data_IF_232806470247
#
_entry.id   IF_232806470247
#
_cell.length_a   1.000
_cell.length_b   1.000
_cell.length_c   1.000
_cell.angle_alpha   90.00
_cell.angle_beta   90.00
_cell.angle_gamma   90.00
#
_symmetry.space_group_name_H-M   'P 1'
#
loop_
_entity.id
_entity.type
_entity.pdbx_description
1 polymer ?
#
# COMPACT_ATOMS: atom_id res chain seq x y z
N UNK A 1 -26.95 14.68 -25.01
CA UNK A 1 -26.41 13.69 -23.76
C UNK A 1 -25.23 13.97 -23.26
N UNK A 2 -24.81 13.43 -21.94
CA UNK A 2 -23.30 13.72 -21.69
C UNK A 2 -22.16 13.02 -22.47
N UNK A 3 -22.99 11.43 -23.19
CA UNK A 3 -22.38 10.36 -23.73
C UNK A 3 -21.77 11.51 -25.16
N UNK A 4 -22.14 12.37 -25.21
CA UNK A 4 -21.81 12.80 -26.52
C UNK A 4 -20.77 13.71 -26.60
N UNK A 5 -20.58 14.30 -25.52
CA UNK A 5 -19.29 15.17 -25.03
C UNK A 5 -18.35 14.46 -24.78
N UNK A 6 -18.42 12.86 -24.99
CA UNK A 6 -17.22 12.08 -25.16
C UNK A 6 -17.43 11.20 -23.26
N UNK A 7 -18.56 11.62 -22.18
CA UNK A 7 -18.73 10.92 -21.08
C UNK A 7 -19.04 9.25 -21.50
N UNK A 8 -18.50 8.41 -20.68
CA UNK A 8 -18.60 7.00 -20.41
C UNK A 8 -19.75 6.78 -19.16
N UNK A 9 -20.51 5.71 -19.31
CA UNK A 9 -22.06 5.88 -18.00
C UNK A 9 -20.85 4.57 -17.24
N UNK A 10 -21.09 4.68 -15.82
CA UNK A 10 -20.93 3.05 -15.20
C UNK A 10 -22.53 3.05 -14.64
N UNK A 11 -22.53 1.62 -14.21
CA UNK A 11 -24.00 1.27 -13.66
C UNK A 11 -23.55 1.04 -12.39
N UNK A 12 -24.77 1.21 -11.05
CA UNK A 12 -24.20 1.05 -9.74
C UNK A 12 -25.39 -0.44 -9.32
N UNK A 13 -24.98 -1.27 -9.80
CA UNK A 13 -26.29 -2.53 -10.28
C UNK A 13 -26.39 -2.72 -8.55
N UNK A 14 -27.64 -3.39 -8.08
CA UNK A 14 -28.15 -3.84 -6.45
C UNK A 14 -27.65 -5.21 -6.81
N UNK A 15 -28.83 -6.07 -7.33
CA UNK A 15 -28.48 -7.55 -7.40
C UNK A 15 -29.67 -8.34 -8.66
N UNK A 16 -30.31 -8.01 -9.15
CA UNK A 16 -30.79 -8.67 -10.43
C UNK A 16 -30.01 -8.22 -11.61
N UNK A 17 -29.50 -9.44 -12.01
CA UNK A 17 -28.09 -9.30 -12.81
C UNK A 17 -28.66 -9.16 -14.51
N UNK A 18 -29.96 -9.87 -14.54
CA UNK A 18 -30.81 -9.88 -15.88
C UNK A 18 -31.59 -8.38 -16.19
N UNK A 19 -32.25 -8.21 -15.34
CA UNK A 19 -31.98 -6.66 -15.14
C UNK A 19 -31.38 -5.50 -15.88
N UNK A 20 -30.01 -5.53 -15.48
CA UNK A 20 -28.73 -4.81 -15.41
C UNK A 20 -28.06 -5.50 -16.63
N UNK A 21 -28.39 -6.52 -17.44
CA UNK A 21 -28.00 -6.94 -18.68
C UNK A 21 -28.89 -5.56 -19.53
N UNK A 22 -30.07 -5.96 -19.49
CA UNK A 22 -30.80 -5.44 -20.34
C UNK A 22 -30.43 -4.11 -20.17
N UNK A 23 -30.32 -3.06 -19.41
CA UNK A 23 -29.87 -1.77 -19.33
C UNK A 23 -28.77 -1.63 -19.92
N UNK A 24 -27.79 -2.65 -19.59
CA UNK A 24 -26.46 -2.17 -20.52
C UNK A 24 -26.38 -2.42 -21.67
N UNK A 25 -27.39 -3.51 -22.52
CA UNK A 25 -27.65 -3.79 -23.54
C UNK A 25 -28.30 -2.53 -24.81
N UNK A 26 -29.39 -2.30 -23.47
CA UNK A 26 -30.11 -0.70 -23.92
C UNK A 26 -29.22 0.48 -24.16
N UNK A 27 -28.43 0.91 -23.46
CA UNK A 27 -27.67 1.81 -23.34
C UNK A 27 -26.31 1.69 -24.58
N UNK A 28 -25.80 0.50 -25.03
CA UNK A 28 -24.83 -0.30 -25.99
C UNK A 28 -23.56 0.64 -24.67
N UNK A 29 -22.54 0.68 -25.95
CA UNK A 29 -20.96 0.46 -25.46
C UNK A 29 -20.21 2.08 -24.60
N UNK A 30 -21.33 2.64 -24.51
CA UNK A 30 -21.62 3.81 -23.60
C UNK A 30 -20.74 3.40 -22.24
N UNK A 31 -21.78 1.97 -21.88
CA UNK A 31 -21.13 1.94 -20.35
C UNK A 31 -20.03 1.08 -20.35
N UNK A 32 -19.20 1.08 -19.37
CA UNK A 32 -17.29 1.38 -19.55
C UNK A 32 -17.37 0.50 -17.96
N UNK A 33 -17.98 0.63 -16.97
CA UNK A 33 -17.79 -0.33 -16.18
C UNK A 33 -19.14 -0.82 -15.21
N UNK A 34 -18.56 -1.17 -13.99
CA UNK A 34 -19.84 -1.52 -12.68
C UNK A 34 -18.89 -0.70 -11.24
N UNK A 35 -19.85 -0.36 -10.72
CA UNK A 35 -19.70 -0.19 -8.86
C UNK A 35 -20.62 -1.03 -8.62
N UNK A 36 -20.18 -2.13 -7.98
CA UNK A 36 -20.88 -3.13 -7.52
C UNK A 36 -20.62 -2.56 -6.19
N UNK A 37 -22.19 -2.87 -5.61
CA UNK A 37 -22.62 -2.95 -4.17
C UNK A 37 -21.73 -3.98 -3.08
N UNK A 38 -21.09 -4.33 -2.68
CA UNK A 38 -21.06 -5.55 -2.02
C UNK A 38 -21.19 -5.11 -0.53
N UNK A 39 -21.58 -4.67 0.30
CA UNK A 39 -22.47 -4.50 1.69
C UNK A 39 -23.77 -4.01 1.64
N UNK A 40 -24.36 -4.48 2.71
CA UNK A 40 -25.61 -4.36 2.93
C UNK A 40 -26.89 -5.15 2.23
N UNK A 41 -27.23 -4.26 1.69
CA UNK A 41 -28.66 -5.43 0.85
C UNK A 41 -27.98 -6.04 -0.09
N UNK A 42 -26.58 -5.68 -1.04
CA UNK A 42 -25.92 -6.25 -1.90
C UNK A 42 -24.92 -7.02 -1.32
N UNK A 43 -24.53 -7.35 -0.15
CA UNK A 43 -23.38 -8.01 0.60
C UNK A 43 -23.28 -9.31 -0.15
N UNK A 44 -23.90 -10.10 -0.69
CA UNK A 44 -24.26 -11.45 -1.59
C UNK A 44 -23.41 -11.46 -2.96
N UNK A 45 -23.54 -9.98 -3.69
CA UNK A 45 -22.59 -9.91 -5.03
C UNK A 45 -21.28 -10.50 -4.71
N UNK A 46 -20.95 -11.01 -6.20
CA UNK A 46 -19.68 -11.94 -6.51
C UNK A 46 -19.61 -11.01 -7.50
N UNK A 47 -17.63 -10.15 -7.79
CA UNK A 47 -17.24 -8.97 -8.55
C UNK A 47 -16.76 -10.01 -10.01
N UNK A 48 -16.80 -11.49 -9.69
CA UNK A 48 -16.56 -12.51 -10.80
C UNK A 48 -18.01 -12.69 -11.51
N UNK A 49 -18.87 -12.61 -11.05
CA UNK A 49 -20.02 -13.43 -11.33
C UNK A 49 -20.82 -12.05 -12.14
N UNK A 50 -20.45 -11.06 -11.41
CA UNK A 50 -21.11 -9.38 -12.58
C UNK A 50 -20.12 -9.26 -13.38
N UNK A 51 -19.05 -9.27 -13.54
CA UNK A 51 -18.27 -9.27 -14.84
C UNK A 51 -18.24 -10.60 -15.92
N UNK A 52 -18.63 -11.84 -15.25
CA UNK A 52 -19.36 -13.01 -16.30
C UNK A 52 -20.56 -12.61 -16.45
N UNK A 53 -21.46 -11.89 -16.16
CA UNK A 53 -22.64 -11.83 -16.32
C UNK A 53 -22.69 -10.25 -17.60
N UNK A 54 -22.02 -9.20 -17.22
CA UNK A 54 -22.47 -7.85 -18.30
C UNK A 54 -20.66 -7.81 -18.70
N UNK A 55 -20.03 -8.97 -18.63
CA UNK A 55 -18.64 -8.26 -19.87
C UNK A 55 -18.18 -7.31 -19.76
N UNK A 56 -18.56 -6.40 -18.27
CA UNK A 56 -17.75 -5.09 -18.17
C UNK A 56 -16.47 -5.25 -16.61
N UNK A 57 -16.17 -4.31 -16.92
CA UNK A 57 -14.84 -3.87 -15.58
C UNK A 57 -15.95 -4.21 -14.53
N UNK A 58 -15.34 -4.42 -13.24
CA UNK A 58 -16.09 -4.50 -12.07
C UNK A 58 -15.30 -3.82 -11.01
N UNK A 59 -15.70 -2.76 -10.33
CA UNK A 59 -15.17 -2.22 -8.87
C UNK A 59 -15.75 -2.61 -8.22
N UNK A 60 -15.75 -3.28 -7.00
CA UNK A 60 -16.46 -3.42 -5.85
C UNK A 60 -16.16 -2.10 -4.62
N UNK A 61 -17.30 -2.15 -4.14
CA UNK A 61 -17.79 -1.24 -3.12
C UNK A 61 -17.78 -2.13 -1.87
N UNK A 62 -17.44 -1.74 -0.57
CA UNK A 62 -17.21 -2.00 0.57
C UNK A 62 -17.56 -0.69 1.74
N UNK A 63 -18.57 -1.43 2.34
CA UNK A 63 -19.00 -0.85 3.80
C UNK A 63 -17.71 -0.59 4.90
N UNK A 64 -17.40 0.61 5.77
CA UNK A 64 -16.47 0.90 6.76
C UNK A 64 -17.27 0.65 8.27
N UNK A 65 -16.01 -0.01 8.94
CA UNK A 65 -16.62 -0.06 10.53
C UNK A 65 -17.18 0.84 10.95
N UNK A 66 -18.28 0.52 11.46
CA UNK A 66 -18.97 1.14 12.73
C UNK A 66 -19.39 0.47 13.66
N UNK A 67 -19.65 0.32 15.03
CA UNK A 67 -19.41 -0.26 16.11
C UNK A 67 -20.65 -1.44 15.92
N UNK A 68 -21.56 -1.05 14.57
CA UNK A 68 -22.87 -2.71 14.48
C UNK A 68 -22.57 -3.25 13.46
N UNK A 69 -21.49 -2.68 12.42
CA UNK A 69 -21.55 -3.33 11.16
C UNK A 69 -20.10 -2.98 10.14
N UNK A 70 -20.02 -3.27 9.15
CA UNK A 70 -19.12 -2.60 7.98
C UNK A 70 -17.77 -3.73 8.14
N UNK A 71 -16.73 -3.18 7.63
CA UNK A 71 -15.16 -3.67 7.59
C UNK A 71 -14.41 -2.68 8.38
N UNK A 72 -13.25 -3.30 8.51
CA UNK A 72 -12.42 -2.34 9.17
C UNK A 72 -10.91 -2.61 7.79
N UNK A 73 -10.01 -1.75 7.78
CA UNK A 73 -9.37 -1.39 6.86
C UNK A 73 -8.44 -2.81 6.21
N UNK A 74 -8.23 -4.20 7.28
CA UNK A 74 -7.63 -4.77 7.40
C UNK A 74 -8.77 -5.82 6.16
N UNK A 75 -9.87 -6.05 7.12
CA UNK A 75 -10.97 -6.56 6.14
C UNK A 75 -11.23 -6.49 4.60
N UNK A 76 -11.38 -5.32 4.62
CA UNK A 76 -11.43 -4.40 3.44
C UNK A 76 -10.33 -5.11 1.95
N UNK A 77 -8.63 -4.59 3.05
CA UNK A 77 -7.67 -5.60 1.78
C UNK A 77 -8.20 -7.16 1.68
N UNK A 78 -8.61 -7.63 2.55
CA UNK A 78 -8.39 -9.49 2.62
C UNK A 78 -9.48 -9.65 1.51
N UNK A 79 -10.53 -9.14 1.60
CA UNK A 79 -12.31 -8.99 0.93
C UNK A 79 -11.33 -8.39 -1.00
N UNK A 80 -10.82 -7.72 -0.90
CA UNK A 80 -10.34 -7.18 -1.90
C UNK A 80 -8.88 -7.87 -2.89
N UNK A 81 -8.23 -8.30 -2.12
CA UNK A 81 -7.00 -9.44 -2.48
C UNK A 81 -7.70 -10.34 -2.81
N UNK A 82 -8.70 -11.01 -2.16
CA UNK A 82 -9.90 -12.30 -2.95
C UNK A 82 -9.90 -12.00 -3.83
N UNK A 83 -11.10 -10.82 -4.69
CA UNK A 83 -11.92 -10.82 -5.52
C UNK A 83 -10.74 -10.17 -6.33
N UNK A 84 -9.02 -10.03 -6.08
CA UNK A 84 -7.98 -9.29 -7.12
C UNK A 84 -7.80 -10.95 -7.82
N UNK A 85 -7.70 -11.94 -6.67
CA UNK A 85 -7.20 -13.25 -7.59
C UNK A 85 -8.23 -14.06 -8.16
N UNK A 86 -9.77 -14.06 -7.56
CA UNK A 86 -10.59 -14.56 -8.36
C UNK A 86 -11.13 -13.94 -9.31
N UNK A 87 -11.53 -12.50 -9.97
CA UNK A 87 -12.16 -11.86 -10.62
C UNK A 87 -11.81 -10.20 -11.39
N UNK A 88 -10.45 -10.66 -10.79
CA UNK A 88 -9.27 -9.61 -11.59
C UNK A 88 -9.60 -8.12 -11.66
N UNK A 89 -10.11 -7.76 -10.85
CA UNK A 89 -10.63 -6.68 -10.15
C UNK A 89 -9.80 -5.76 -9.81
N UNK A 90 -9.37 -4.59 -10.74
CA UNK A 90 -8.29 -3.55 -10.62
C UNK A 90 -8.26 -2.35 -9.37
N UNK A 91 -9.31 -2.14 -8.47
CA UNK A 91 -9.32 -1.28 -7.69
C UNK A 91 -10.79 -1.54 -6.89
N UNK A 92 -11.14 -0.62 -5.77
CA UNK A 92 -12.91 -0.36 -5.83
C UNK A 92 -13.28 0.70 -5.15
N UNK A 93 -13.75 1.20 -3.89
CA UNK A 93 -14.62 1.86 -3.52
C UNK A 93 -15.18 1.42 -1.93
N UNK A 94 -15.07 2.92 -1.29
CA UNK A 94 -15.82 2.73 0.38
C UNK A 94 -16.97 3.48 0.38
N UNK A 95 -17.80 3.19 1.24
CA UNK A 95 -18.86 3.52 1.58
C UNK A 95 -19.24 3.15 3.06
N UNK A 96 -20.13 4.37 3.96
CA UNK A 96 -19.65 5.71 3.77
C UNK A 96 -18.85 6.60 4.29
N UNK A 97 -18.19 7.35 3.22
CA UNK A 97 -17.46 8.31 3.84
C UNK A 97 -17.54 9.42 5.53
N UNK A 98 -18.80 9.72 5.31
CA UNK A 98 -19.18 10.00 7.06
C UNK A 98 -18.99 9.27 8.32
N UNK A 99 -19.52 7.63 7.46
CA UNK A 99 -19.17 7.46 8.79
C UNK A 99 -17.88 6.81 9.16
N UNK A 100 -17.16 6.81 8.13
CA UNK A 100 -15.16 6.87 8.26
C UNK A 100 -15.02 7.99 9.25
N UNK A 101 -15.50 9.25 8.56
CA UNK A 101 -15.40 10.91 9.66
C UNK A 101 -15.28 10.66 10.93
N UNK A 102 -17.11 9.74 11.08
CA UNK A 102 -17.64 9.56 12.46
C UNK A 102 -16.77 8.26 13.33
N UNK A 103 -16.51 7.50 12.99
CA UNK A 103 -15.72 6.23 13.36
C UNK A 103 -14.29 5.89 13.41
N UNK A 104 -13.35 7.08 12.99
CA UNK A 104 -12.30 7.39 12.55
C UNK A 104 -11.26 6.43 13.36
N UNK A 105 -11.84 5.73 15.05
CA UNK A 105 -11.24 4.92 15.38
C UNK A 105 -11.09 3.79 15.13
N UNK A 106 -11.84 2.89 14.02
CA UNK A 106 -11.29 1.83 13.69
C UNK A 106 -10.90 1.91 12.07
N UNK A 107 -10.54 3.15 11.44
CA UNK A 107 -9.75 3.59 10.44
C UNK A 107 -10.29 4.52 9.71
N UNK A 108 -9.14 5.67 9.13
CA UNK A 108 -9.23 6.52 8.38
C UNK A 108 -9.29 6.39 6.83
N UNK A 109 -10.02 7.58 6.45
CA UNK A 109 -10.15 7.57 4.89
C UNK A 109 -8.46 6.86 3.95
N UNK A 110 -7.27 7.47 4.76
CA UNK A 110 -6.33 6.99 4.44
C UNK A 110 -5.91 5.27 4.97
N UNK A 111 -6.48 5.21 5.99
CA UNK A 111 -5.87 3.48 5.97
C UNK A 111 -6.67 2.97 4.85
N UNK A 112 -7.95 3.21 4.84
CA UNK A 112 -9.38 2.54 3.87
C UNK A 112 -8.62 2.36 2.46
N UNK A 113 -8.08 3.29 1.83
CA UNK A 113 -7.38 3.83 0.73
C UNK A 113 -6.56 2.98 0.13
N UNK A 114 -5.62 3.08 1.59
CA UNK A 114 -4.05 2.11 2.06
C UNK A 114 -4.38 0.41 1.46
N UNK A 115 -5.69 -0.32 2.33
CA UNK A 115 -6.11 -1.59 2.53
C UNK A 115 -6.14 -1.74 0.90
N UNK A 116 -7.70 -0.29 0.10
CA UNK A 116 -7.74 -1.20 -1.35
C UNK A 116 -6.36 -0.97 -2.03
N UNK A 117 -5.50 -0.04 -1.88
CA UNK A 117 -4.13 -0.23 -2.71
C UNK A 117 -3.47 -1.63 -3.08
N UNK A 118 -3.15 -1.86 -1.20
CA UNK A 118 -2.61 -3.26 -1.16
C UNK A 118 -3.26 -4.05 -1.58
N UNK A 119 -4.26 -4.66 -1.60
CA UNK A 119 -5.23 -5.53 -1.92
C UNK A 119 -5.35 -5.73 -3.58
N UNK A 120 -5.16 -4.72 -4.73
CA UNK A 120 -5.42 -4.82 -6.05
C UNK A 120 -3.93 -4.76 -6.29
N UNK A 121 -2.79 -3.81 -6.00
CA UNK A 121 -2.09 -3.74 -6.24
C UNK A 121 -0.64 -5.51 -5.84
N UNK A 122 -1.14 -6.58 -6.62
CA UNK A 122 -0.49 -7.55 -6.35
C UNK A 122 0.47 -7.58 -7.76
N UNK A 123 1.98 -7.61 -7.43
CA UNK A 123 3.18 -7.25 -7.78
C UNK A 123 3.37 -6.34 -9.30
N UNK A 124 4.07 -5.21 -8.76
CA UNK A 124 4.33 -4.39 -10.25
C UNK A 124 3.15 -3.37 -10.09
N UNK A 125 3.02 -2.55 -9.71
CA UNK A 125 2.50 -1.00 -9.13
C UNK A 125 2.15 -0.43 -8.16
N UNK A 126 3.59 0.28 -8.16
CA UNK A 126 3.74 1.68 -7.21
C UNK A 126 3.59 1.68 -5.91
N UNK A 127 2.56 0.88 -5.56
CA UNK A 127 2.51 0.88 -3.81
C UNK A 127 3.74 -0.20 -2.81
N UNK A 128 3.98 0.40 -1.90
CA UNK A 128 5.25 -0.12 -0.87
C UNK A 128 4.52 -1.41 0.16
N UNK A 129 4.95 -2.41 -0.09
CA UNK A 129 4.73 -3.22 0.53
C UNK A 129 4.90 -3.14 2.28
N UNK A 130 5.66 -2.35 2.61
CA UNK A 130 5.65 -2.63 4.19
C UNK A 130 4.56 -1.25 4.91
N UNK A 131 3.26 -2.35 4.44
CA UNK A 131 1.77 -2.15 5.47
C UNK A 131 1.59 -3.13 6.36
N UNK A 132 1.27 -2.94 7.65
CA UNK A 132 0.85 -4.08 8.48
C UNK A 132 1.55 -4.75 9.09
N UNK A 133 2.83 -4.86 9.08
CA UNK A 133 3.69 -5.54 9.77
C UNK A 133 4.81 -4.04 10.69
N UNK A 134 5.48 -4.61 11.44
CA UNK A 134 6.29 -4.50 12.75
C UNK A 134 7.48 -3.70 12.18
N UNK A 135 7.82 -2.86 12.67
CA UNK A 135 9.33 -2.19 12.48
C UNK A 135 10.62 -1.67 13.92
N UNK A 136 11.44 -2.03 13.09
CA UNK A 136 12.79 -2.19 14.32
C UNK A 136 13.68 -1.53 14.17
N UNK A 137 14.45 -1.12 14.97
CA UNK A 137 15.54 0.09 14.58
C UNK A 137 17.04 -0.64 15.02
N UNK A 138 18.16 -0.15 14.84
CA UNK A 138 19.49 -0.77 15.60
C UNK A 138 19.42 0.18 17.45
N UNK A 139 18.65 1.55 17.22
CA UNK A 139 18.96 1.92 18.53
C UNK A 139 17.46 2.56 18.85
N UNK A 140 17.09 2.93 19.86
CA UNK A 140 15.98 3.73 20.23
C UNK A 140 16.47 5.43 20.35
N UNK A 141 15.94 5.95 21.00
CA UNK A 141 16.16 7.52 21.70
C UNK A 141 15.64 8.17 20.82
N UNK A 142 14.94 7.76 19.07
CA UNK A 142 14.61 8.92 18.81
C UNK A 142 13.62 10.17 19.07
N UNK A 143 13.68 10.86 18.60
CA UNK A 143 13.12 12.44 19.71
C UNK A 143 11.24 11.65 19.08
N UNK A 144 10.37 12.83 20.22
CA UNK A 144 8.79 12.23 20.22
C UNK A 144 8.45 12.52 18.45
N UNK A 145 7.96 11.17 17.82
CA UNK A 145 7.28 11.51 16.76
C UNK A 145 8.37 11.25 15.27
N UNK A 146 9.42 11.01 15.57
CA UNK A 146 10.20 10.33 14.64
C UNK A 146 10.84 9.07 14.63
N UNK A 147 10.49 8.15 15.80
CA UNK A 147 10.70 7.16 15.83
C UNK A 147 10.59 6.08 14.50
N UNK A 148 11.01 4.99 14.32
CA UNK A 148 11.51 3.85 13.17
C UNK A 148 10.02 3.17 12.55
N UNK A 149 8.66 3.58 13.08
CA UNK A 149 7.40 3.13 12.11
C UNK A 149 7.67 4.53 11.27
N UNK A 150 7.95 5.68 11.48
CA UNK A 150 7.66 6.84 10.42
C UNK A 150 8.68 6.48 9.26
N UNK A 151 9.53 5.64 9.26
CA UNK A 151 9.99 5.06 8.15
C UNK A 151 8.97 4.56 7.35
N UNK A 152 8.11 3.43 7.35
CA UNK A 152 7.09 3.06 6.84
C UNK A 152 5.97 3.43 6.59
N UNK A 153 5.53 4.64 7.42
CA UNK A 153 3.70 5.10 7.33
C UNK A 153 3.23 5.70 6.02
N UNK A 154 3.77 5.69 4.84
CA UNK A 154 3.81 6.10 4.04
C UNK A 154 3.66 7.37 3.73
N UNK A 155 4.21 8.40 4.58
CA UNK A 155 3.99 10.03 4.49
C UNK A 155 5.51 10.48 4.53
N UNK A 156 6.16 10.53 3.17
CA UNK A 156 7.24 11.83 3.11
C UNK A 156 7.59 12.92 3.66
N UNK A 157 6.48 13.41 4.69
CA UNK A 157 6.41 14.05 5.76
C UNK A 157 6.94 14.29 6.89
N UNK A 158 6.76 12.84 7.20
CA UNK A 158 7.79 12.62 8.97
C UNK A 158 8.73 11.90 8.50
N UNK A 159 9.55 11.48 9.39
CA UNK A 159 10.38 10.74 9.40
C UNK A 159 11.07 9.97 10.29
N UNK A 160 12.03 8.75 10.24
CA UNK A 160 12.91 8.17 11.81
C UNK A 160 13.90 8.93 11.60
N UNK A 161 14.26 9.38 12.87
CA UNK A 161 15.45 9.37 12.64
C UNK A 161 16.09 9.18 14.65
N UNK A 162 17.67 8.69 14.26
CA UNK A 162 18.62 8.52 15.28
C UNK A 162 19.86 9.49 15.64
N UNK A 163 20.80 9.46 16.92
CA UNK A 163 21.74 10.44 17.11
C UNK A 163 22.25 9.39 16.96
N UNK A 164 23.00 8.82 16.09
CA UNK A 164 23.88 8.32 15.14
C UNK A 164 24.17 8.36 13.37
N UNK A 165 25.77 8.50 13.82
CA UNK A 165 26.01 8.95 11.72
C UNK A 165 25.50 7.35 11.30
N UNK A 166 25.66 6.23 11.76
CA UNK A 166 25.21 5.19 10.94
C UNK A 166 24.04 4.06 11.87
N UNK A 167 23.46 3.53 11.15
CA UNK A 167 22.41 2.09 11.84
C UNK A 167 21.64 1.40 11.05
N UNK A 168 20.56 0.34 11.06
CA UNK A 168 20.04 0.16 10.76
C UNK A 168 18.09 -0.07 11.08
N UNK A 169 17.35 -0.30 10.32
CA UNK A 169 16.02 -0.15 10.36
C UNK A 169 15.59 -1.19 9.56
N UNK A 170 14.93 -2.30 10.29
CA UNK A 170 14.19 -3.44 9.61
C UNK A 170 12.53 -3.31 9.55
N UNK A 171 11.76 -4.16 8.47
CA UNK A 171 10.51 -4.48 8.75
C UNK A 171 10.01 -5.89 8.70
N UNK A 172 9.33 -6.20 9.10
CA UNK A 172 9.10 -7.59 9.43
C UNK A 172 7.88 -7.79 9.02
N UNK A 173 7.06 -8.47 7.92
CA UNK A 173 5.43 -8.38 7.40
C UNK A 173 4.74 -9.15 8.63
N UNK A 174 3.71 -8.66 8.63
CA UNK A 174 3.07 -9.06 9.18
C UNK A 174 2.46 -10.67 8.55
N UNK A 175 1.31 -11.44 9.71
CA UNK A 175 0.72 -12.19 9.30
C UNK A 175 1.74 -13.63 8.97
N UNK A 176 3.31 -13.57 9.19
CA UNK A 176 4.16 -14.73 9.29
C UNK A 176 4.51 -14.50 7.49
N UNK A 177 4.05 -13.55 6.50
CA UNK A 177 3.94 -12.79 5.17
C UNK A 177 5.84 -13.45 4.85
N UNK A 178 6.22 -13.69 3.71
CA UNK A 178 7.26 -13.71 2.88
C UNK A 178 7.32 -13.28 1.83
N UNK A 179 8.19 -12.41 1.01
CA UNK A 179 8.09 -11.87 -0.56
C UNK A 179 9.30 -11.98 -0.83
N UNK A 180 9.54 -12.07 -1.90
CA UNK A 180 11.00 -11.68 -3.09
C UNK A 180 10.61 -10.11 -3.22
N UNK A 181 11.25 -9.53 -2.52
CA UNK A 181 11.22 -8.03 -2.93
C UNK A 181 12.38 -8.04 -4.27
N UNK A 182 12.17 -7.24 -4.87
CA UNK A 182 12.91 -7.06 -6.37
C UNK A 182 12.73 -5.59 -6.82
N UNK A 183 12.12 -4.48 -6.02
CA UNK A 183 12.91 -3.25 -5.65
C UNK A 183 12.48 -2.58 -4.32
N UNK A 184 13.64 -1.80 -3.58
CA UNK A 184 13.33 -1.14 -2.93
C UNK A 184 13.34 0.54 -3.05
N UNK A 185 12.55 1.59 -2.56
CA UNK A 185 12.98 2.73 -2.39
C UNK A 185 13.10 3.61 -1.25
N UNK A 186 13.97 4.89 -1.25
CA UNK A 186 14.09 5.65 -0.01
C UNK A 186 13.97 6.78 -0.72
N UNK A 187 13.47 7.93 0.25
CA UNK A 187 13.24 9.07 0.51
C UNK A 187 13.90 9.96 2.05
N UNK A 188 14.35 11.17 1.51
CA UNK A 188 15.14 11.93 1.91
C UNK A 188 14.06 12.41 2.87
N UNK A 189 14.65 12.94 4.39
CA UNK A 189 13.59 13.45 5.02
C UNK A 189 13.20 15.28 4.96
N UNK A 190 13.07 15.42 5.92
CA UNK A 190 12.70 17.40 5.05
C UNK A 190 13.76 18.44 5.67
N UNK A 191 14.39 18.29 6.67
CA UNK A 191 15.99 19.32 7.13
C UNK A 191 17.09 19.45 6.53
N UNK A 192 17.76 18.20 6.87
CA UNK A 192 18.86 18.70 7.27
C UNK A 192 20.07 17.18 5.98
N UNK A 193 20.53 17.37 4.94
CA UNK A 193 20.63 16.43 3.51
C UNK A 193 22.45 16.08 4.49
N UNK A 194 22.80 16.38 5.35
CA UNK A 194 24.07 15.50 5.90
C UNK A 194 23.67 14.59 6.47
N UNK A 195 22.55 14.22 7.04
CA UNK A 195 22.15 13.38 7.43
C UNK A 195 21.48 12.08 6.99
N UNK A 196 21.37 12.25 5.56
CA UNK A 196 20.66 11.34 4.55
C UNK A 196 21.46 9.93 4.96
N UNK A 197 21.13 8.55 3.98
CA UNK A 197 21.69 7.70 4.01
C UNK A 197 22.56 7.61 2.62
N UNK A 198 24.20 7.31 2.97
CA UNK A 198 25.19 7.78 1.98
C UNK A 198 24.91 6.56 1.02
N UNK A 199 25.67 5.19 2.11
CA UNK A 199 26.26 4.15 1.69
C UNK A 199 25.19 3.10 3.08
N UNK A 200 25.06 1.93 2.14
CA UNK A 200 24.25 0.49 2.91
C UNK A 200 24.24 -0.59 2.26
N UNK A 201 23.94 -1.30 2.99
CA UNK A 201 23.29 -3.11 2.71
C UNK A 201 21.66 -3.30 2.74
N UNK A 202 21.02 -3.68 1.86
CA UNK A 202 19.65 -3.88 1.86
C UNK A 202 19.75 -5.64 2.31
N UNK A 203 19.34 -5.86 3.22
CA UNK A 203 19.61 -7.65 3.64
C UNK A 203 18.09 -8.23 4.06
N UNK A 204 17.89 -9.00 3.36
CA UNK A 204 16.63 -10.37 3.86
C UNK A 204 17.27 -11.34 4.99
N UNK A 205 15.81 -11.75 5.66
CA UNK A 205 15.85 -12.83 6.55
C UNK A 205 15.01 -13.57 7.00
N UNK A 206 14.75 -14.77 7.46
CA UNK A 206 13.35 -15.55 7.90
C UNK A 206 13.72 -15.53 9.49
N UNK A 207 14.84 -15.85 9.80
CA UNK A 207 14.71 -15.49 11.71
C UNK A 207 15.46 -14.48 12.44
N UNK A 208 15.84 -13.73 11.93
CA UNK A 208 16.06 -12.19 12.38
C UNK A 208 17.35 -12.19 12.85
N UNK A 209 18.50 -13.84 12.57
CA UNK A 209 19.68 -13.74 13.18
C UNK A 209 20.71 -13.42 12.12
N UNK A 210 20.24 -14.69 11.08
CA UNK A 210 21.06 -14.46 9.47
C UNK A 210 20.51 -13.64 8.52
N UNK A 211 21.28 -12.99 8.03
CA UNK A 211 20.85 -12.23 7.00
C UNK A 211 22.01 -12.33 5.48
N UNK A 212 21.11 -12.45 4.57
CA UNK A 212 21.56 -12.20 3.35
C UNK A 212 21.37 -11.02 2.75
N UNK A 213 22.85 -10.39 2.45
CA UNK A 213 22.52 -9.42 1.15
C UNK A 213 22.04 -9.24 0.10
N UNK A 214 21.33 -8.24 -0.08
CA UNK A 214 20.39 -8.76 -1.76
C UNK A 214 20.83 -7.42 -2.44
N UNK A 215 21.36 -6.27 -1.55
CA UNK A 215 22.00 -5.27 -2.09
C UNK A 215 23.08 -4.08 -1.87
N UNK A 216 24.07 -3.75 -2.07
CA UNK A 216 25.01 -3.26 -1.54
C UNK A 216 25.42 -1.55 -2.50
N UNK A 217 25.03 -0.40 -1.71
CA UNK A 217 25.08 0.71 -2.66
C UNK A 217 26.18 1.76 -1.41
N UNK A 218 27.04 2.86 -2.18
CA UNK A 218 27.82 3.37 -2.02
C UNK A 218 27.80 4.76 -2.66
N UNK A 219 28.44 5.37 -1.48
CA UNK A 219 28.08 7.44 -2.27
C UNK A 219 26.77 7.92 -3.02
N UNK A 220 25.61 7.38 -2.44
CA UNK A 220 24.59 8.06 -3.15
C UNK A 220 24.40 9.14 -2.56
N UNK A 221 23.66 9.93 -3.04
CA UNK A 221 23.17 11.06 -3.01
C UNK A 221 21.66 11.95 -3.15
N UNK A 222 20.83 12.56 -2.67
CA UNK A 222 19.59 13.03 -2.54
C UNK A 222 20.01 14.58 -2.90
N UNK A 223 19.34 15.08 -4.41
CA UNK A 223 18.90 16.30 -4.67
C UNK A 223 18.50 17.55 -4.42
N UNK A 224 17.59 16.79 -4.22
CA UNK A 224 16.55 17.74 -3.04
C UNK A 224 15.93 16.95 -1.70
N UNK A 225 15.06 17.74 -0.89
CA UNK A 225 14.61 16.91 -0.15
C UNK A 225 13.15 16.56 0.04
N UNK A 226 12.52 15.57 0.67
CA UNK A 226 11.56 14.51 0.03
C UNK A 226 12.05 13.81 -1.51
N UNK A 227 13.24 13.93 -1.59
CA UNK A 227 13.01 12.91 -3.28
C UNK A 227 13.35 11.33 -2.24
N UNK A 228 12.24 10.55 -3.29
CA UNK A 228 12.45 9.45 -3.33
C UNK A 228 13.37 9.23 -4.16
N UNK A 229 14.51 7.85 -4.02
CA UNK A 229 15.00 7.05 -5.22
C UNK A 229 14.65 6.06 -4.96
N UNK A 230 14.40 5.04 -6.52
CA UNK A 230 14.29 3.39 -6.23
C UNK A 230 15.68 2.66 -6.98
N UNK A 231 15.72 1.76 -6.36
CA UNK A 231 16.55 0.98 -6.61
C UNK A 231 16.27 -0.65 -7.17
N UNK A 232 16.54 -0.95 -7.82
CA UNK A 232 15.77 -2.60 -8.51
C UNK A 232 16.82 -3.45 -7.98
N UNK A 233 16.80 -4.79 -7.32
CA UNK A 233 17.86 -6.06 -7.10
C UNK A 233 17.30 -7.42 -7.95
N UNK A 234 18.29 -7.61 -8.11
CA UNK A 234 17.92 -9.67 -8.62
C UNK A 234 17.75 -10.53 -7.42
N UNK A 235 16.02 -10.46 -7.05
CA UNK A 235 16.62 -11.16 -5.73
C UNK A 235 15.03 -11.99 -6.17
N UNK A 236 14.99 -13.12 -5.74
CA UNK A 236 13.95 -14.68 -6.06
C UNK A 236 13.63 -15.45 -4.89
N UNK A 237 14.29 -14.99 -3.75
CA UNK A 237 13.88 -16.10 -2.40
C UNK A 237 13.41 -15.06 -1.60
N UNK A 238 12.44 -15.69 -1.18
CA UNK A 238 11.00 -14.70 -0.25
C UNK A 238 11.63 -14.65 1.40
N UNK A 239 11.59 -13.24 1.79
CA UNK A 239 12.17 -13.33 3.44
C UNK A 239 11.13 -12.56 3.91
N UNK A 240 11.12 -12.93 5.61
CA UNK A 240 10.11 -12.45 6.49
C UNK A 240 10.84 -10.83 6.98
N UNK A 241 11.93 -10.75 7.15
CA UNK A 241 12.05 -9.46 7.20
C UNK A 241 13.40 -8.80 6.26
N UNK A 242 13.44 -7.70 6.27
CA UNK A 242 13.89 -6.81 5.09
C UNK A 242 14.83 -5.96 6.04
N UNK A 243 16.05 -5.82 6.31
CA UNK A 243 16.48 -4.63 6.68
C UNK A 243 17.82 -3.50 6.21
N UNK A 244 17.65 -2.55 6.13
CA UNK A 244 18.26 -1.18 5.63
C UNK A 244 19.00 -1.48 6.65
N UNK A 245 20.86 -1.48 6.25
CA UNK A 245 21.51 -1.24 7.38
C UNK A 245 22.58 -0.39 6.70
N UNK A 246 22.26 0.82 7.18
CA UNK A 246 23.22 2.31 6.89
C UNK A 246 24.79 2.20 7.41
N UNK A 247 25.29 1.96 6.32
CA UNK A 247 27.40 2.06 7.47
C UNK A 247 27.73 3.32 6.73
N UNK A 248 26.83 4.52 6.29
CA UNK A 248 27.50 5.67 6.18
C UNK A 248 26.33 6.67 5.65
N UNK A 249 26.15 7.67 6.60
CA UNK A 249 25.25 8.91 6.19
C UNK A 249 26.01 10.28 5.37
N UNK A 250 25.70 11.30 4.85
CA UNK A 250 26.09 11.94 4.25
C UNK A 250 27.18 13.37 4.97
N UNK A 251 27.52 12.77 6.01
CA UNK A 251 28.83 13.40 7.05
C UNK A 251 28.34 14.02 8.53
N UNK A 252 26.90 13.78 8.75
CA UNK A 252 26.11 14.26 10.10
C UNK A 252 26.67 13.23 10.84
N UNK A 253 26.19 14.14 12.06
CA UNK A 253 26.44 13.05 13.39
C UNK A 253 25.06 12.54 13.66
N UNK A 254 24.24 12.55 12.76
CA UNK A 254 22.76 11.69 12.95
C UNK A 254 22.45 10.66 11.73
N UNK A 255 21.44 10.65 11.57
CA UNK A 255 20.70 9.26 9.96
C UNK A 255 19.34 9.79 10.47
N UNK A 256 18.63 9.95 9.45
CA UNK A 256 17.75 10.15 9.04
C UNK A 256 17.12 9.30 7.48
N UNK A 257 15.46 8.81 8.20
CA UNK A 257 14.90 8.31 6.63
C UNK A 257 13.58 8.88 6.54
N UNK A 258 12.68 9.34 5.66
CA UNK A 258 11.70 9.53 5.45
C UNK A 258 10.68 8.22 5.48
N UNK A 259 11.36 7.77 4.05
CA UNK A 259 10.08 6.73 3.81
C UNK A 259 11.22 5.08 3.58
N UNK A 260 10.93 3.85 3.54
CA UNK A 260 11.75 2.94 3.19
C UNK A 260 10.87 1.97 2.54
N UNK A 261 10.67 1.76 0.97
CA UNK A 261 9.55 0.84 0.18
C UNK A 261 10.49 0.38 0.14
N UNK A 262 9.48 -0.99 -0.11
CA UNK A 262 9.79 -2.74 -0.48
C UNK A 262 8.94 -2.88 -1.79
N UNK A 263 9.25 -3.35 -2.65
CA UNK A 263 8.43 -4.19 -4.18
C UNK A 263 8.59 -5.33 -4.32
N UNK A 264 7.67 -6.24 -4.52
CA UNK A 264 7.58 -7.50 -5.27
C UNK A 264 7.22 -7.36 -6.73
#
# INVERSE_FOLDING_TARGET
>A
MLTGLGASITLCPYNNQTYWKNVKTGIGAKVDRIYLQVYDGGAGNSPSAWSSALGLTVMPGLDSKTPSYGNTPAQVQSRMAGWKSSAGIAGGFMWLYDDILKYSQYGSAADYAGAINSAVGGSAGNGSLTVGGASSASQGGSPSGEDVSKAFDGASGTKWLIFAGSGWLQYQFGGGNAYAVRQYSLTSANDFPARDPKSWTLQGSNDGNSWTTLDTRSGETFASRFQTKSYAISNTAAFKLYRLNVTANNGGTELQLAELGLYA
#
